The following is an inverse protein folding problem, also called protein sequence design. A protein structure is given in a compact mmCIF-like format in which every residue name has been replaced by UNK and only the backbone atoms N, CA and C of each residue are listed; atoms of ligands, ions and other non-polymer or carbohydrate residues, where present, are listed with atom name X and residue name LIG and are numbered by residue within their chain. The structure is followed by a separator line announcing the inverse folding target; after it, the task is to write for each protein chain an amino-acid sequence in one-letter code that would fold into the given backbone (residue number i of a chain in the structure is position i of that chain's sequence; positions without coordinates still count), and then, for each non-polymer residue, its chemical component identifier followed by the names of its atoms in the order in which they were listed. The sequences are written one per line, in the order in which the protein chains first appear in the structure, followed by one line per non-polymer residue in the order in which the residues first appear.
data_IF_326082135819
#
_entry.id   IF_326082135819
#
_cell.length_a   1.000
_cell.length_b   1.000
_cell.length_c   1.000
_cell.angle_alpha   90.00
_cell.angle_beta   90.00
_cell.angle_gamma   90.00
#
_symmetry.space_group_name_H-M   'P 1'
#
loop_
_entity.id
_entity.type
_entity.pdbx_description
1 polymer ?
#
# COMPACT_ATOMS: atom_id res chain seq x y z
N UNK A 1 8.96 -34.94 22.11
CA UNK A 1 9.18 -35.08 20.63
C UNK A 1 9.44 -33.71 20.22
N UNK A 2 11.27 -33.41 19.93
CA UNK A 2 11.53 -32.29 18.97
C UNK A 2 10.86 -31.98 18.07
N UNK A 3 9.28 -31.15 18.29
CA UNK A 3 9.26 -30.65 16.84
C UNK A 3 9.91 -29.85 16.44
N UNK A 4 10.90 -29.77 15.45
CA UNK A 4 11.75 -28.85 14.54
C UNK A 4 10.46 -27.58 13.82
N UNK A 5 11.04 -26.29 14.62
CA UNK A 5 10.00 -24.79 14.35
C UNK A 5 9.81 -25.13 13.08
N UNK A 6 8.20 -25.10 12.48
CA UNK A 6 8.14 -24.83 11.21
C UNK A 6 8.14 -23.11 10.86
N UNK A 7 8.86 -23.14 9.85
CA UNK A 7 9.29 -22.08 9.12
C UNK A 7 8.46 -21.52 8.38
N UNK A 8 8.63 -20.36 7.79
CA UNK A 8 7.97 -19.72 6.65
C UNK A 8 8.21 -20.49 5.31
N UNK A 9 9.83 -21.06 5.41
CA UNK A 9 9.90 -22.03 3.96
C UNK A 9 9.61 -22.94 3.91
N UNK A 10 8.52 -23.95 5.13
CA UNK A 10 7.58 -24.77 4.36
C UNK A 10 6.98 -24.93 4.66
N UNK A 11 6.60 -23.64 4.33
CA UNK A 11 4.54 -23.28 3.63
C UNK A 11 4.97 -23.08 1.84
N UNK A 12 6.46 -22.25 1.80
CA UNK A 12 6.62 -22.04 0.69
C UNK A 12 7.42 -23.12 -0.38
N UNK A 13 7.75 -24.47 0.13
CA UNK A 13 8.00 -25.40 -0.46
C UNK A 13 6.63 -26.23 -0.92
N UNK A 14 5.47 -25.99 -0.29
CA UNK A 14 4.03 -26.42 -1.06
C UNK A 14 3.47 -25.68 -2.07
N UNK A 15 3.80 -24.50 -2.34
CA UNK A 15 3.62 -23.66 -3.77
C UNK A 15 4.39 -24.06 -5.38
N UNK A 16 3.54 -24.77 -6.16
CA UNK A 16 4.02 -25.02 -7.57
C UNK A 16 2.67 -24.18 -8.22
N UNK A 17 3.20 -23.18 -9.02
CA UNK A 17 2.39 -22.79 -10.20
C UNK A 17 3.12 -22.55 -11.20
N UNK A 18 3.06 -21.66 -11.89
CA UNK A 18 3.37 -21.01 -13.52
C UNK A 18 3.31 -19.20 -13.13
N UNK A 19 4.32 -18.42 -13.12
CA UNK A 19 4.41 -17.36 -13.35
C UNK A 19 3.60 -16.96 -14.53
N UNK A 20 3.03 -15.96 -14.74
CA UNK A 20 2.75 -15.60 -16.44
C UNK A 20 2.58 -14.13 -16.43
N UNK A 21 3.45 -12.97 -17.28
CA UNK A 21 2.72 -11.80 -17.76
C UNK A 21 3.06 -11.66 -18.97
N UNK A 22 2.44 -10.52 -20.19
CA UNK A 22 2.00 -10.72 -21.08
C UNK A 22 2.33 -9.05 -21.20
N UNK A 23 3.26 -8.73 -22.52
CA UNK A 23 2.86 -7.41 -23.34
C UNK A 23 2.20 -7.13 -24.17
N UNK A 24 1.50 -6.69 -24.18
CA UNK A 24 0.84 -5.99 -25.17
C UNK A 24 0.40 -4.58 -25.86
N UNK A 25 -0.14 -4.32 -27.08
CA UNK A 25 -0.07 -3.27 -27.90
C UNK A 25 -1.24 -2.63 -27.27
N UNK A 26 -1.98 -2.83 -26.11
CA UNK A 26 -3.05 -2.33 -25.32
C UNK A 26 -3.79 -2.65 -24.56
N UNK A 27 -4.98 -2.22 -23.88
CA UNK A 27 -5.28 -2.71 -22.70
C UNK A 27 -6.51 -3.32 -23.10
N UNK A 28 -7.25 -3.30 -24.26
CA UNK A 28 -8.59 -3.95 -24.40
C UNK A 28 -8.16 -5.56 -25.57
N UNK A 29 -8.20 -6.85 -24.58
CA UNK A 29 -8.01 -8.07 -25.36
C UNK A 29 -8.94 -8.39 -26.85
N UNK A 30 -9.88 -7.59 -26.94
CA UNK A 30 -10.89 -8.11 -28.46
C UNK A 30 -10.11 -7.32 -29.43
N UNK A 31 -9.47 -5.75 -28.90
CA UNK A 31 -9.01 -4.71 -29.96
C UNK A 31 -7.64 -4.78 -30.07
N UNK A 32 -6.59 -5.49 -29.06
CA UNK A 32 -5.42 -5.75 -28.98
C UNK A 32 -4.37 -6.57 -29.08
N UNK A 33 -3.23 -7.00 -29.22
CA UNK A 33 -2.62 -8.04 -29.84
C UNK A 33 -1.39 -8.10 -28.70
N UNK A 34 -1.48 -9.34 -28.42
CA UNK A 34 0.21 -9.86 -27.72
C UNK A 34 1.11 -10.17 -28.52
N UNK A 35 2.68 -9.01 -28.18
CA UNK A 35 3.65 -8.89 -28.83
C UNK A 35 4.90 -9.78 -27.39
N UNK A 36 4.39 -9.89 -26.55
CA UNK A 36 5.85 -11.09 -25.82
C UNK A 36 4.92 -11.75 -24.64
N UNK A 37 5.18 -12.82 -24.47
CA UNK A 37 4.60 -13.89 -23.36
C UNK A 37 5.89 -14.25 -22.71
N UNK A 38 5.71 -14.38 -20.70
CA UNK A 38 6.69 -15.04 -20.29
C UNK A 38 5.78 -16.36 -19.58
N UNK A 39 6.22 -17.19 -19.17
CA UNK A 39 5.80 -17.94 -18.51
C UNK A 39 6.78 -18.72 -17.47
N UNK A 40 7.05 -19.05 -16.16
CA UNK A 40 7.99 -19.22 -15.27
C UNK A 40 7.63 -20.42 -14.30
N UNK A 41 7.94 -21.39 -14.48
CA UNK A 41 7.29 -22.75 -13.92
C UNK A 41 8.10 -22.53 -12.75
N UNK A 42 8.08 -22.34 -11.27
CA UNK A 42 7.59 -22.70 -10.22
C UNK A 42 7.21 -24.07 -9.12
N UNK A 43 8.18 -25.05 -8.65
CA UNK A 43 7.97 -26.52 -7.75
C UNK A 43 8.77 -26.14 -6.75
N UNK A 44 7.99 -26.36 -5.62
CA UNK A 44 8.50 -26.35 -3.98
C UNK A 44 8.77 -25.06 -3.89
N UNK A 45 8.51 -23.84 -4.34
CA UNK A 45 8.93 -22.60 -4.29
C UNK A 45 10.49 -22.23 -4.93
N UNK A 46 10.28 -22.97 -5.52
CA UNK A 46 11.78 -22.63 -6.74
C UNK A 46 11.38 -22.60 -8.26
N UNK A 47 12.24 -21.60 -8.89
CA UNK A 47 12.33 -22.07 -10.46
C UNK A 47 12.42 -23.28 -10.87
N UNK A 48 11.92 -23.72 -11.93
CA UNK A 48 12.34 -25.08 -12.54
C UNK A 48 12.59 -24.75 -13.93
N UNK A 49 11.27 -23.60 -15.10
CA UNK A 49 11.80 -23.89 -16.05
C UNK A 49 10.99 -22.83 -16.77
N UNK A 50 11.71 -22.41 -17.69
CA UNK A 50 10.71 -20.65 -18.67
C UNK A 50 10.60 -20.75 -19.72
N UNK A 51 9.39 -20.82 -19.93
CA UNK A 51 8.86 -20.15 -21.64
C UNK A 51 9.10 -18.66 -21.39
N UNK A 52 9.30 -18.41 -22.96
CA UNK A 52 9.38 -17.04 -23.46
C UNK A 52 9.70 -17.27 -24.89
N UNK A 53 8.52 -16.28 -25.54
CA UNK A 53 8.62 -15.73 -26.99
C UNK A 53 8.08 -14.36 -27.13
N UNK A 54 8.81 -14.15 -28.06
CA UNK A 54 8.00 -12.71 -28.90
C UNK A 54 6.86 -13.22 -29.62
N UNK A 55 5.93 -12.25 -30.15
CA UNK A 55 4.99 -12.67 -30.98
C UNK A 55 4.57 -11.50 -31.96
N UNK A 56 4.55 -11.88 -33.49
CA UNK A 56 4.68 -10.80 -34.42
C UNK A 56 3.05 -10.41 -34.35
N UNK A 57 2.56 -8.95 -34.06
CA UNK A 57 1.41 -9.05 -34.07
C UNK A 57 1.15 -8.52 -35.70
N UNK A 58 -0.48 -8.70 -35.93
CA UNK A 58 -0.89 -8.18 -37.67
C UNK A 58 -1.08 -6.79 -37.58
N UNK A 59 -1.31 -5.91 -36.52
CA UNK A 59 -1.53 -4.52 -36.64
C UNK A 59 0.12 -3.91 -36.00
N UNK A 60 -0.03 -2.81 -36.33
CA UNK A 60 1.07 -1.46 -36.01
C UNK A 60 0.92 -1.26 -34.55
N UNK A 61 2.37 -1.22 -33.89
CA UNK A 61 2.35 -1.04 -32.69
C UNK A 61 2.45 0.52 -32.36
N UNK A 62 1.71 1.29 -31.38
CA UNK A 62 1.31 2.35 -30.80
C UNK A 62 2.92 2.94 -30.39
N UNK A 63 3.53 4.01 -30.95
CA UNK A 63 5.09 4.55 -30.04
C UNK A 63 4.82 4.29 -28.76
N UNK A 64 3.91 4.50 -28.00
CA UNK A 64 4.31 4.71 -26.43
C UNK A 64 4.83 3.50 -25.98
N UNK A 65 3.81 2.14 -26.70
CA UNK A 65 4.02 0.69 -26.27
C UNK A 65 5.49 0.58 -26.38
N UNK A 66 6.41 0.77 -27.55
CA UNK A 66 8.11 0.69 -27.84
C UNK A 66 8.68 1.06 -26.61
N UNK A 67 8.11 2.39 -26.06
CA UNK A 67 8.80 2.99 -24.89
C UNK A 67 8.50 2.86 -23.56
N UNK A 68 7.41 1.94 -23.44
CA UNK A 68 7.10 1.64 -22.48
C UNK A 68 7.69 0.18 -22.18
N UNK A 69 7.46 -0.72 -23.44
CA UNK A 69 8.30 -2.20 -22.88
C UNK A 69 9.14 -2.37 -23.36
N UNK A 70 10.34 -0.91 -24.29
CA UNK A 70 11.40 -1.83 -24.91
C UNK A 70 11.41 -2.55 -25.82
N UNK A 71 10.43 -3.62 -26.18
CA UNK A 71 10.21 -4.04 -27.67
C UNK A 71 10.50 -3.45 -28.76
N UNK A 72 11.47 -3.07 -29.46
CA UNK A 72 11.34 -3.07 -30.48
C UNK A 72 10.48 -4.00 -31.98
N UNK A 73 9.73 -2.60 -32.41
CA UNK A 73 9.54 -3.81 -33.85
C UNK A 73 10.49 -4.61 -34.92
N UNK A 74 11.48 -4.56 -34.88
CA UNK A 74 12.77 -5.15 -35.14
C UNK A 74 12.70 -6.59 -34.80
N UNK A 75 12.35 -6.93 -33.78
CA UNK A 75 12.96 -7.78 -32.63
C UNK A 75 11.13 -8.96 -33.09
N UNK A 76 9.95 -8.28 -33.69
CA UNK A 76 9.11 -8.55 -33.50
C UNK A 76 8.82 -9.22 -35.01
N UNK A 77 9.66 -8.39 -36.33
CA UNK A 77 9.50 -9.24 -37.45
C UNK A 77 10.04 -10.87 -38.00
N UNK A 78 10.70 -11.38 -37.26
CA UNK A 78 11.11 -12.89 -37.23
C UNK A 78 10.43 -13.57 -36.31
N UNK A 79 9.81 -12.89 -35.23
CA UNK A 79 8.90 -13.35 -33.93
C UNK A 79 8.21 -14.54 -34.56
N UNK A 80 7.61 -15.85 -34.27
CA UNK A 80 6.48 -16.18 -34.78
C UNK A 80 5.03 -15.75 -34.83
N UNK A 81 3.82 -16.15 -35.19
CA UNK A 81 2.99 -16.02 -34.79
C UNK A 81 1.89 -16.31 -34.01
N UNK A 82 1.12 -15.47 -33.04
CA UNK A 82 0.34 -16.16 -31.74
C UNK A 82 -0.42 -17.69 -31.92
N UNK A 83 -0.84 -18.02 -33.44
CA UNK A 83 -1.29 -18.98 -33.51
C UNK A 83 -0.35 -20.26 -33.75
N UNK A 84 1.15 -19.67 -33.23
CA UNK A 84 1.54 -20.89 -33.32
C UNK A 84 2.58 -21.06 -31.75
N UNK A 85 2.40 -20.02 -30.89
CA UNK A 85 3.04 -19.89 -29.74
C UNK A 85 2.21 -20.44 -29.02
N UNK A 86 0.67 -19.87 -29.05
CA UNK A 86 -0.78 -20.19 -28.42
C UNK A 86 -0.78 -21.92 -27.62
N UNK A 87 -0.03 -22.89 -28.51
CA UNK A 87 -0.57 -23.81 -28.58
C UNK A 87 0.65 -24.46 -27.33
N UNK A 88 1.85 -23.82 -27.27
CA UNK A 88 3.05 -24.11 -26.37
C UNK A 88 3.09 -23.45 -25.01
N UNK A 89 2.66 -22.30 -24.98
CA UNK A 89 1.84 -21.66 -23.61
C UNK A 89 1.01 -22.40 -22.87
N UNK A 90 -0.07 -22.70 -23.49
CA UNK A 90 -0.88 -23.67 -22.72
C UNK A 90 -0.49 -24.75 -22.51
N UNK A 91 0.54 -26.06 -23.59
CA UNK A 91 0.79 -27.06 -22.64
C UNK A 91 2.09 -26.88 -21.40
N UNK A 92 2.48 -25.76 -22.01
CA UNK A 92 3.57 -25.05 -20.68
C UNK A 92 2.96 -25.12 -19.13
N UNK A 93 1.81 -23.98 -19.42
CA UNK A 93 1.12 -24.02 -18.03
C UNK A 93 0.17 -25.65 -17.50
N UNK A 94 -0.20 -26.11 -18.80
CA UNK A 94 -1.12 -27.68 -18.13
C UNK A 94 -2.17 -27.00 -17.15
N UNK A 95 -1.92 -28.04 -16.14
CA UNK A 95 -3.23 -28.36 -14.57
C UNK A 95 -2.16 -26.80 -13.82
N UNK A 96 -1.20 -26.53 -14.11
CA UNK A 96 -0.60 -25.41 -12.65
C UNK A 96 -2.11 -24.16 -12.82
N UNK A 97 -1.36 -24.16 -11.52
CA UNK A 97 -2.08 -22.86 -10.26
C UNK A 97 -1.38 -22.06 -11.75
N UNK A 98 -2.10 -20.98 -11.85
CA UNK A 98 -1.39 -19.72 -12.75
C UNK A 98 -1.12 -18.19 -11.72
N UNK A 99 -0.15 -17.99 -11.74
CA UNK A 99 0.35 -16.70 -11.02
C UNK A 99 0.79 -15.57 -11.36
N UNK A 100 -0.29 -14.26 -11.75
CA UNK A 100 0.31 -12.94 -12.15
C UNK A 100 -0.09 -11.51 -11.23
N UNK A 101 0.86 -10.74 -11.75
CA UNK A 101 0.14 -8.94 -11.32
C UNK A 101 -1.00 -8.73 -12.02
N UNK A 102 -2.28 -8.66 -11.35
CA UNK A 102 -3.70 -8.21 -12.38
C UNK A 102 -4.10 -9.96 -12.58
N UNK A 103 -3.44 -10.87 -12.68
CA UNK A 103 -3.65 -12.02 -13.94
C UNK A 103 -5.15 -12.06 -14.70
N UNK A 104 -6.00 -11.56 -14.05
CA UNK A 104 -7.58 -12.03 -14.93
C UNK A 104 -7.21 -10.60 -15.86
N UNK A 105 -6.06 -9.57 -16.25
CA UNK A 105 -6.13 -9.53 -17.24
C UNK A 105 -5.44 -10.15 -18.86
N UNK A 106 -3.66 -11.05 -18.33
CA UNK A 106 -2.99 -11.73 -19.02
C UNK A 106 -3.63 -12.81 -19.63
N UNK A 107 -4.77 -13.73 -18.66
CA UNK A 107 -5.93 -14.45 -19.08
C UNK A 107 -6.73 -14.37 -19.91
N UNK A 108 -7.46 -12.76 -19.52
CA UNK A 108 -8.35 -12.37 -20.94
C UNK A 108 -8.20 -12.33 -21.82
N UNK A 109 -7.04 -11.67 -22.35
CA UNK A 109 -6.02 -12.08 -23.91
C UNK A 109 -5.77 -13.30 -24.28
N UNK A 110 -5.45 -14.09 -23.29
CA UNK A 110 -4.82 -15.36 -23.63
C UNK A 110 -6.39 -16.17 -24.30
N UNK A 111 -7.79 -15.78 -23.24
CA UNK A 111 -9.07 -16.71 -23.43
C UNK A 111 -9.61 -16.16 -25.02
N UNK A 112 -9.35 -14.54 -25.15
CA UNK A 112 -9.78 -14.19 -26.08
C UNK A 112 -9.17 -14.90 -27.77
N UNK A 113 -7.86 -15.55 -27.12
CA UNK A 113 -7.18 -15.45 -28.64
C UNK A 113 -7.13 -17.08 -29.11
N UNK A 114 -7.50 -18.14 -27.56
CA UNK A 114 -8.08 -19.34 -27.82
C UNK A 114 -9.64 -19.70 -28.34
N UNK A 115 -10.61 -18.65 -28.08
CA UNK A 115 -11.82 -18.50 -28.67
C UNK A 115 -12.15 -18.09 -29.87
N UNK A 116 -10.97 -17.12 -30.41
CA UNK A 116 -10.64 -16.70 -31.88
C UNK A 116 -10.10 -18.54 -32.67
N UNK A 117 -9.52 -19.43 -32.04
CA UNK A 117 -9.41 -20.53 -32.78
C UNK A 117 -10.39 -21.54 -32.05
N UNK A 118 -11.05 -21.35 -31.94
CA UNK A 118 -12.55 -22.28 -31.71
C UNK A 118 -12.27 -23.28 -30.42
N UNK A 119 -11.12 -22.82 -29.25
CA UNK A 119 -10.78 -23.38 -28.46
C UNK A 119 -11.40 -23.37 -26.92
N UNK A 120 -11.67 -24.63 -25.98
CA UNK A 120 -12.13 -23.81 -24.81
C UNK A 120 -10.99 -22.93 -23.97
N UNK A 121 -11.33 -21.82 -23.17
CA UNK A 121 -10.46 -21.14 -21.84
C UNK A 121 -10.04 -21.72 -20.57
N UNK A 122 -9.29 -20.84 -20.27
CA UNK A 122 -8.38 -21.24 -19.61
C UNK A 122 -9.27 -21.51 -18.25
N UNK A 123 -8.93 -22.67 -17.27
CA UNK A 123 -9.70 -22.78 -16.28
C UNK A 123 -9.05 -22.76 -14.97
N UNK A 124 -7.56 -22.73 -14.98
CA UNK A 124 -6.89 -23.10 -13.88
C UNK A 124 -7.06 -22.19 -13.03
N UNK A 125 -6.79 -23.33 -11.27
CA UNK A 125 -6.38 -21.70 -10.51
C UNK A 125 -5.51 -20.72 -10.50
N UNK A 126 -5.86 -19.61 -10.44
CA UNK A 126 -5.31 -18.63 -10.42
C UNK A 126 -5.04 -17.78 -9.00
N UNK A 127 -3.62 -17.02 -8.46
CA UNK A 127 -3.15 -16.51 -7.46
C UNK A 127 -2.88 -15.21 -8.10
N UNK A 128 -3.82 -13.78 -7.29
CA UNK A 128 -3.63 -12.81 -7.92
C UNK A 128 -2.49 -11.69 -7.06
N UNK A 129 -1.38 -11.50 -7.51
CA UNK A 129 -0.22 -11.19 -6.23
C UNK A 129 -0.64 -9.01 -5.96
N UNK A 130 -1.50 -9.00 -7.04
CA UNK A 130 -2.15 -7.46 -7.08
C UNK A 130 -3.39 -7.15 -5.72
N UNK A 131 -4.38 -8.67 -6.09
CA UNK A 131 -5.27 -8.62 -4.82
C UNK A 131 -4.75 -9.10 -3.56
N UNK A 132 -4.13 -9.76 -3.78
CA UNK A 132 -3.35 -10.37 -2.13
C UNK A 132 -2.59 -9.17 -1.37
N UNK A 133 -1.87 -8.45 -2.31
CA UNK A 133 -0.99 -6.99 -1.72
C UNK A 133 -2.38 -6.39 -0.86
N UNK A 134 -3.38 -5.80 -2.22
CA UNK A 134 -4.31 -4.98 -1.45
C UNK A 134 -4.83 -5.51 -0.24
N UNK A 135 -5.17 -6.63 -0.05
CA UNK A 135 -5.82 -7.31 1.45
C UNK A 135 -4.72 -7.08 2.52
N UNK A 136 -3.21 -7.47 2.57
CA UNK A 136 -1.96 -7.48 3.19
C UNK A 136 -1.13 -6.70 3.66
N UNK A 137 -1.19 -5.58 2.54
CA UNK A 137 -0.07 -4.77 2.39
C UNK A 137 -0.81 -3.37 2.72
N UNK A 138 -1.65 -2.82 3.37
CA UNK A 138 -2.64 -1.96 3.50
C UNK A 138 -2.32 -0.32 3.35
N UNK A 139 -0.79 -0.19 3.92
CA UNK A 139 -0.51 1.06 4.07
C UNK A 139 0.94 1.66 2.91
N UNK A 140 0.84 0.43 1.96
CA UNK A 140 1.96 1.20 0.80
C UNK A 140 1.29 2.24 -0.03
N UNK A 141 1.82 2.96 -0.89
CA UNK A 141 1.16 3.86 -2.01
C UNK A 141 0.44 3.55 -2.27
N UNK A 142 0.73 2.31 -3.78
CA UNK A 142 0.15 1.54 -4.60
C UNK A 142 0.67 0.21 -4.43
N UNK A 143 -0.44 -0.44 -5.27
CA UNK A 143 -0.24 -2.27 -6.08
C UNK A 143 0.44 -2.32 -6.88
N UNK A 144 1.25 -1.29 -7.61
CA UNK A 144 1.87 -1.95 -8.64
C UNK A 144 2.87 -2.76 -8.05
N UNK A 145 3.59 -3.95 -9.49
CA UNK A 145 4.84 -4.82 -8.99
C UNK A 145 5.80 -3.80 -8.72
N UNK A 146 6.51 -2.87 -9.38
CA UNK A 146 7.12 -2.02 -8.64
C UNK A 146 7.01 -1.47 -7.69
N UNK A 147 6.50 -1.45 -7.21
CA UNK A 147 5.76 -0.83 -5.41
C UNK A 147 6.19 -1.70 -4.62
N UNK A 148 5.33 -3.23 -4.90
CA UNK A 148 5.20 -4.33 -3.90
C UNK A 148 7.07 -4.82 -4.09
N UNK A 149 7.70 -5.05 -5.26
CA UNK A 149 8.99 -5.22 -5.17
C UNK A 149 9.85 -4.65 -4.20
N UNK A 150 9.74 -3.12 -4.27
CA UNK A 150 10.57 -2.19 -3.72
C UNK A 150 10.12 -2.50 -1.92
N UNK A 151 8.40 -3.18 -1.22
CA UNK A 151 8.36 -3.08 -0.04
C UNK A 151 9.06 -4.72 0.33
N UNK A 152 9.24 -5.40 -0.23
CA UNK A 152 9.77 -6.66 -0.34
C UNK A 152 11.54 -6.76 -0.54
N UNK A 153 11.81 -5.25 -0.71
CA UNK A 153 13.75 -5.47 -1.27
C UNK A 153 13.76 -6.36 -2.42
N UNK A 154 12.80 -7.03 -3.52
CA UNK A 154 13.00 -7.40 -4.71
C UNK A 154 13.52 -6.49 -5.85
N UNK A 155 14.47 -7.03 -6.45
CA UNK A 155 15.30 -5.85 -7.86
C UNK A 155 14.54 -6.19 -9.18
N UNK A 156 13.62 -5.36 -9.14
CA UNK A 156 12.87 -5.12 -10.48
C UNK A 156 13.69 -4.22 -11.46
N UNK A 157 14.63 -5.55 -12.44
CA UNK A 157 15.31 -4.39 -13.49
C UNK A 157 14.61 -5.15 -14.72
N UNK A 158 14.78 -3.95 -15.93
CA UNK A 158 13.72 -3.99 -17.32
C UNK A 158 12.23 -4.23 -17.02
N UNK A 159 11.79 -3.68 -16.05
CA UNK A 159 10.71 -3.03 -15.69
C UNK A 159 10.02 -3.15 -17.05
N UNK A 160 8.39 -4.05 -17.46
CA UNK A 160 7.82 -3.73 -18.63
C UNK A 160 8.62 -4.60 -19.90
N UNK A 161 8.99 -5.80 -19.20
CA UNK A 161 9.24 -7.12 -20.08
C UNK A 161 8.83 -8.37 -19.22
N UNK A 162 7.99 -8.62 -20.12
CA UNK A 162 7.44 -10.27 -19.50
C UNK A 162 7.97 -10.94 -18.99
N UNK A 163 9.29 -11.20 -19.09
CA UNK A 163 10.02 -12.37 -18.65
C UNK A 163 10.41 -11.42 -17.06
N UNK A 164 11.03 -10.25 -17.11
CA UNK A 164 11.15 -9.76 -15.68
C UNK A 164 10.04 -9.35 -14.81
N UNK A 165 9.17 -9.07 -15.75
CA UNK A 165 7.61 -8.98 -14.77
C UNK A 165 7.14 -10.10 -13.80
N UNK A 166 7.40 -10.82 -15.26
CA UNK A 166 7.22 -13.35 -14.90
C UNK A 166 7.67 -13.06 -13.66
N UNK A 167 9.08 -13.41 -13.56
CA UNK A 167 10.14 -13.38 -12.39
C UNK A 167 10.03 -12.64 -11.26
N UNK A 168 9.55 -11.28 -11.22
CA UNK A 168 9.40 -10.61 -10.62
C UNK A 168 7.87 -10.58 -9.52
N UNK A 169 7.20 -11.16 -10.39
CA UNK A 169 5.22 -11.75 -9.80
C UNK A 169 5.65 -13.09 -8.74
N UNK A 170 6.74 -14.06 -9.60
CA UNK A 170 6.59 -14.87 -9.08
C UNK A 170 7.68 -15.22 -7.36
N UNK A 171 8.33 -14.10 -7.70
CA UNK A 171 9.45 -14.05 -6.02
C UNK A 171 8.08 -13.16 -5.30
N UNK A 172 7.53 -12.37 -6.05
CA UNK A 172 6.61 -11.83 -5.08
C UNK A 172 5.09 -12.12 -4.49
N UNK A 173 4.96 -13.05 -4.81
CA UNK A 173 4.04 -14.08 -4.40
C UNK A 173 4.49 -15.30 -3.43
N UNK A 174 6.04 -14.95 -3.47
CA UNK A 174 6.50 -16.22 -2.29
C UNK A 174 6.97 -15.19 -1.51
N UNK A 175 7.47 -14.04 -1.40
CA UNK A 175 7.07 -13.40 -0.25
C UNK A 175 6.07 -12.50 0.09
N UNK A 176 5.14 -12.70 -0.67
CA UNK A 176 3.72 -12.45 0.23
C UNK A 176 3.51 -13.94 1.16
N UNK A 177 3.37 -14.76 0.54
CA UNK A 177 2.79 -16.01 1.30
C UNK A 177 4.02 -16.15 2.65
N UNK A 178 5.21 -16.19 2.49
CA UNK A 178 6.14 -15.61 3.56
C UNK A 178 5.41 -14.91 4.67
N UNK A 179 5.17 -13.46 4.01
CA UNK A 179 4.73 -12.73 4.81
C UNK A 179 3.20 -12.90 5.45
N UNK A 180 3.01 -13.49 4.42
CA UNK A 180 1.62 -13.50 4.92
C UNK A 180 0.92 -14.55 6.65
N UNK A 181 2.33 -15.81 6.20
CA UNK A 181 2.23 -16.84 7.12
C UNK A 181 3.05 -16.71 8.21
N UNK A 182 3.64 -15.34 8.25
CA UNK A 182 4.90 -14.84 9.61
C UNK A 182 3.91 -13.93 10.40
N UNK A 183 2.85 -13.52 9.87
CA UNK A 183 2.33 -12.36 10.53
C UNK A 183 0.88 -12.54 11.07
N UNK A 184 -0.12 -13.74 10.08
CA UNK A 184 -1.29 -12.98 9.96
C UNK A 184 -2.22 -14.79 11.05
N UNK A 185 -2.74 -14.84 11.82
CA UNK A 185 -3.27 -16.23 12.43
C UNK A 185 -4.37 -16.78 11.76
N UNK A 186 -4.52 -17.72 11.26
CA UNK A 186 -5.42 -18.68 10.91
C UNK A 186 -7.05 -18.22 10.80
N UNK A 187 -7.42 -17.59 12.25
CA UNK A 187 -8.66 -16.90 12.01
C UNK A 187 -8.73 -15.48 11.44
N UNK A 188 -7.79 -15.01 11.03
CA UNK A 188 -7.84 -13.25 10.28
C UNK A 188 -7.89 -14.42 9.00
N UNK A 189 -7.05 -15.10 8.45
CA UNK A 189 -6.93 -15.51 7.20
C UNK A 189 -8.28 -16.03 6.80
N UNK A 190 -8.71 -17.04 7.79
CA UNK A 190 -10.37 -17.54 7.20
C UNK A 190 -11.19 -16.29 6.90
N UNK A 191 -11.47 -15.65 7.73
CA UNK A 191 -12.12 -14.33 7.56
C UNK A 191 -12.04 -13.52 6.07
N UNK A 192 -10.39 -13.57 5.79
CA UNK A 192 -10.13 -13.52 4.49
C UNK A 192 -11.06 -13.91 3.43
N UNK A 193 -10.95 -15.28 3.29
CA UNK A 193 -11.43 -16.04 2.67
C UNK A 193 -13.04 -16.38 2.34
N UNK A 194 -13.78 -16.11 3.31
CA UNK A 194 -15.42 -15.81 3.85
C UNK A 194 -15.62 -14.67 2.94
N UNK A 195 -14.64 -13.46 2.92
CA UNK A 195 -15.19 -12.16 2.58
C UNK A 195 -14.77 -12.51 0.57
N UNK A 196 -13.79 -13.52 0.34
CA UNK A 196 -13.26 -13.46 -0.77
C UNK A 196 -14.21 -14.20 -1.43
N UNK A 197 -15.29 -15.15 -0.74
CA UNK A 197 -16.22 -16.29 -1.31
C UNK A 197 -17.05 -15.22 -1.40
N UNK A 198 -18.04 -14.25 -0.16
CA UNK A 198 -19.21 -13.33 -0.35
C UNK A 198 -19.16 -12.31 -1.30
N UNK A 199 -17.31 -12.10 -1.76
CA UNK A 199 -17.49 -11.04 -2.83
C UNK A 199 -17.37 -11.38 -4.02
N UNK A 200 -17.72 -12.90 -4.95
CA UNK A 200 -17.70 -13.67 -5.74
C UNK A 200 -15.88 -13.19 -6.27
N UNK A 201 -14.94 -13.16 -5.58
CA UNK A 201 -13.74 -13.09 -5.91
C UNK A 201 -12.65 -14.03 -5.78
N UNK A 202 -13.33 -15.48 -5.50
CA UNK A 202 -12.78 -17.07 -5.37
C UNK A 202 -11.91 -17.22 -6.44
N UNK A 203 -12.20 -17.10 -7.79
CA UNK A 203 -11.40 -17.52 -8.74
C UNK A 203 -9.71 -16.83 -8.84
N UNK A 204 -9.75 -15.66 -8.32
CA UNK A 204 -8.33 -15.00 -8.52
C UNK A 204 -7.63 -14.95 -7.51
N UNK A 205 -7.55 -15.24 -6.13
CA UNK A 205 -6.74 -16.03 -4.93
C UNK A 205 -7.66 -16.56 -3.89
N UNK A 206 -8.69 -17.12 -4.40
CA UNK A 206 -9.23 -17.98 -3.51
C UNK A 206 -8.75 -19.53 -3.32
N UNK A 207 -8.25 -19.95 -4.38
CA UNK A 207 -6.94 -21.02 -4.11
C UNK A 207 -5.87 -20.83 -2.91
N UNK A 208 -5.59 -19.80 -2.92
CA UNK A 208 -4.29 -19.62 -2.19
C UNK A 208 -4.32 -19.24 -0.94
N UNK A 209 -5.86 -18.42 -0.57
CA UNK A 209 -6.17 -18.85 0.45
C UNK A 209 -6.49 -20.48 1.06
N UNK A 210 -7.33 -20.97 0.32
CA UNK A 210 -7.78 -22.44 1.09
C UNK A 210 -6.27 -23.33 1.54
N UNK A 211 -5.44 -23.38 0.34
CA UNK A 211 -4.55 -23.96 0.55
C UNK A 211 -3.24 -23.36 1.61
N UNK A 212 -3.52 -22.05 2.21
CA UNK A 212 -2.94 -21.36 3.33
C UNK A 212 -3.44 -21.80 4.10
N UNK A 213 -4.88 -21.54 4.65
CA UNK A 213 -5.61 -22.35 5.80
C UNK A 213 -5.67 -24.01 6.51
N UNK A 214 -5.20 -24.76 5.17
CA UNK A 214 -5.60 -26.25 5.27
C UNK A 214 -3.81 -26.18 5.66
N UNK A 215 -2.68 -26.13 5.36
CA UNK A 215 -1.56 -25.62 5.67
C UNK A 215 -1.08 -25.29 7.37
N UNK A 216 -2.24 -23.89 7.89
CA UNK A 216 -2.09 -23.31 9.14
C UNK A 216 -2.62 -24.47 10.04
N UNK A 217 -4.31 -25.45 9.52
CA UNK A 217 -4.37 -26.42 10.55
C UNK A 217 -4.01 -27.33 10.39
N UNK A 218 -3.18 -28.04 9.98
CA UNK A 218 -2.40 -28.91 10.19
C UNK A 218 -1.31 -28.44 10.75
N UNK A 219 -0.80 -27.29 10.93
CA UNK A 219 0.34 -27.12 11.84
C UNK A 219 -0.41 -26.08 13.27
N UNK A 220 -1.36 -25.98 13.40
CA UNK A 220 -1.95 -25.07 14.82
C UNK A 220 -1.48 -25.48 16.32
N UNK A 221 -1.20 -24.38 16.94
CA UNK A 221 -0.60 -25.15 18.14
C UNK A 221 0.79 -24.36 18.42
N UNK A 222 1.87 -24.52 16.95
CA UNK A 222 3.20 -24.19 17.00
C UNK A 222 2.97 -22.03 16.55
N UNK A 223 4.49 -21.73 17.09
CA UNK A 223 4.94 -20.24 17.48
C UNK A 223 3.84 -19.26 17.04
N UNK A 224 3.60 -18.44 18.28
CA UNK A 224 2.41 -17.62 18.17
C UNK A 224 2.64 -16.40 17.23
N UNK A 225 1.96 -16.29 16.22
CA UNK A 225 2.15 -15.21 15.29
C UNK A 225 2.17 -13.83 16.00
N UNK A 226 2.98 -13.11 15.24
CA UNK A 226 2.82 -11.69 16.23
C UNK A 226 2.54 -10.45 14.65
N UNK A 227 0.85 -9.98 14.46
CA UNK A 227 1.02 -8.69 13.47
C UNK A 227 1.98 -8.08 13.29
N UNK A 228 2.47 -7.70 11.95
CA UNK A 228 3.36 -6.68 11.52
C UNK A 228 3.97 -5.36 11.93
N UNK A 229 4.60 -4.95 12.70
CA UNK A 229 4.87 -3.18 12.88
C UNK A 229 4.27 -2.63 12.16
N UNK A 230 3.40 -1.29 12.52
CA UNK A 230 2.95 0.14 11.99
C UNK A 230 3.23 1.02 12.66
N UNK A 231 4.31 1.83 11.39
CA UNK A 231 5.04 3.08 11.92
C UNK A 231 3.81 4.03 11.14
N UNK A 232 3.38 3.96 10.62
CA UNK A 232 2.37 5.07 10.36
C UNK A 232 1.51 5.14 11.62
N UNK A 233 1.99 6.28 12.28
CA UNK A 233 1.03 7.15 13.80
C UNK A 233 0.81 8.41 13.18
N UNK A 234 -0.56 8.76 14.37
CA UNK A 234 -1.16 10.16 13.93
C UNK A 234 -0.55 11.25 15.17
N UNK A 235 0.52 10.83 15.96
CA UNK A 235 0.90 11.01 17.11
C UNK A 235 2.39 11.19 17.06
N UNK A 236 3.26 12.43 17.08
CA UNK A 236 4.71 12.57 17.34
C UNK A 236 5.02 13.41 18.27
N UNK A 237 6.06 12.21 19.40
CA UNK A 237 6.54 13.07 20.36
C UNK A 237 7.40 13.25 20.53
N UNK A 238 8.31 14.29 20.98
CA UNK A 238 9.60 14.58 20.63
C UNK A 238 10.10 14.89 22.17
N UNK A 239 10.76 14.34 23.07
CA UNK A 239 11.09 14.88 24.22
C UNK A 239 12.97 15.17 24.29
N UNK A 240 13.32 16.11 24.68
CA UNK A 240 14.46 17.04 24.57
C UNK A 240 14.74 16.76 26.23
N UNK A 241 16.23 16.57 26.90
CA UNK A 241 16.35 16.55 28.56
C UNK A 241 16.96 18.09 28.74
N UNK A 242 17.13 19.11 28.09
CA UNK A 242 17.38 20.28 27.98
C UNK A 242 17.01 21.22 26.95
N UNK A 243 15.71 21.73 26.82
CA UNK A 243 14.74 22.02 25.87
C UNK A 243 15.85 23.95 25.46
N UNK A 244 16.44 23.89 24.38
CA UNK A 244 16.81 25.23 23.81
C UNK A 244 16.46 25.52 22.36
N UNK A 245 15.97 27.19 23.22
CA UNK A 245 15.29 27.59 22.32
C UNK A 245 16.29 28.44 21.51
N UNK A 246 16.25 28.60 20.04
CA UNK A 246 17.75 29.29 19.87
C UNK A 246 16.49 30.13 18.34
N UNK A 247 17.33 31.45 18.14
CA UNK A 247 17.21 32.04 16.96
C UNK A 247 16.49 31.93 15.75
N UNK A 248 16.09 32.30 15.04
CA UNK A 248 15.63 32.41 13.74
C UNK A 248 16.92 32.21 12.93
N UNK A 249 18.30 33.26 13.12
CA UNK A 249 19.82 33.18 12.69
C UNK A 249 20.20 31.92 13.02
N UNK A 250 20.15 31.71 14.35
CA UNK A 250 20.63 30.23 15.03
C UNK A 250 20.24 29.18 13.87
N UNK A 251 18.97 28.78 13.82
CA UNK A 251 18.44 27.95 13.15
C UNK A 251 18.72 28.04 11.59
N UNK A 252 18.07 28.93 10.96
CA UNK A 252 18.67 29.28 9.19
C UNK A 252 19.27 29.92 8.78
N UNK A 253 20.31 30.68 9.21
CA UNK A 253 21.92 31.26 8.83
C UNK A 253 22.77 30.58 8.33
N UNK A 254 23.35 30.86 7.66
CA UNK A 254 24.66 30.17 6.80
C UNK A 254 25.16 29.49 7.83
N UNK A 255 25.46 29.38 9.06
CA UNK A 255 26.32 28.83 9.90
C UNK A 255 25.28 28.03 11.08
N UNK A 256 23.85 28.22 10.68
CA UNK A 256 23.01 27.57 11.85
C UNK A 256 22.84 26.13 11.84
N UNK A 257 21.80 25.42 13.01
CA UNK A 257 21.82 24.07 13.00
C UNK A 257 21.08 23.05 11.87
N UNK A 258 20.16 23.90 11.01
CA UNK A 258 20.01 23.38 9.91
C UNK A 258 21.18 22.66 8.47
N UNK A 259 22.34 23.82 8.46
CA UNK A 259 23.43 23.78 7.78
C UNK A 259 24.66 22.59 8.01
N UNK A 260 24.16 23.16 9.98
CA UNK A 260 25.19 21.64 10.89
C UNK A 260 24.57 20.54 10.36
N UNK A 261 23.70 20.01 10.49
CA UNK A 261 22.80 18.83 11.09
C UNK A 261 22.15 17.91 9.27
N UNK A 262 21.78 19.11 8.34
CA UNK A 262 20.80 18.56 7.46
C UNK A 262 21.87 18.30 6.10
N UNK A 263 22.18 17.54 5.61
CA UNK A 263 22.64 17.47 4.44
C UNK A 263 22.47 17.81 3.26
N UNK A 264 22.61 18.90 2.60
CA UNK A 264 22.64 19.30 1.24
C UNK A 264 21.68 20.42 1.87
N UNK A 265 21.93 21.05 2.92
CA UNK A 265 21.17 22.31 2.93
C UNK A 265 21.46 23.39 2.42
N UNK A 266 20.69 24.56 1.41
CA UNK A 266 20.99 25.67 1.48
C UNK A 266 20.87 26.09 2.01
N UNK A 267 21.14 27.27 2.27
CA UNK A 267 20.86 28.73 3.05
C UNK A 267 20.17 29.36 1.86
N UNK A 268 19.05 30.12 2.61
CA UNK A 268 17.93 31.10 1.73
C UNK A 268 17.42 31.67 2.76
N UNK A 269 18.00 33.65 2.62
CA UNK A 269 17.40 34.70 3.15
C UNK A 269 16.00 34.77 2.95
N UNK A 270 15.16 34.23 2.45
CA UNK A 270 13.45 34.21 2.44
C UNK A 270 13.18 33.00 3.57
N UNK A 271 13.70 31.47 3.76
CA UNK A 271 13.35 31.26 4.76
C UNK A 271 13.61 31.45 6.05
N UNK A 272 14.38 32.05 6.35
CA UNK A 272 14.92 33.18 7.61
C UNK A 272 14.36 33.90 7.86
N UNK A 273 13.77 35.41 6.94
CA UNK A 273 13.15 36.28 6.96
C UNK A 273 11.64 35.90 7.41
N UNK A 274 11.37 34.53 6.63
CA UNK A 274 10.01 34.22 6.91
C UNK A 274 9.51 33.91 8.31
N UNK A 275 10.38 32.99 8.68
CA UNK A 275 10.72 32.48 10.01
C UNK A 275 10.49 33.62 11.12
N UNK A 276 11.39 34.51 10.64
CA UNK A 276 11.67 36.01 11.77
C UNK A 276 10.16 36.66 11.80
N UNK A 277 9.62 36.60 10.62
CA UNK A 277 8.25 37.41 10.19
C UNK A 277 6.90 36.65 11.15
N UNK A 278 7.07 35.72 11.22
CA UNK A 278 6.47 34.50 12.01
C UNK A 278 6.46 34.65 13.45
N UNK A 279 7.87 34.40 13.80
CA UNK A 279 8.09 34.96 15.30
C UNK A 279 7.94 36.06 15.54
N UNK A 280 7.94 37.21 15.18
CA UNK A 280 7.18 38.44 15.36
C UNK A 280 6.01 38.64 15.24
N UNK A 281 4.90 38.02 14.25
CA UNK A 281 3.71 37.82 14.23
C UNK A 281 3.08 37.56 15.60
N UNK A 282 3.64 35.84 16.00
CA UNK A 282 3.63 35.46 17.15
C UNK A 282 3.63 36.19 18.52
N UNK A 283 4.55 36.62 18.66
CA UNK A 283 5.15 37.61 19.54
C UNK A 283 3.97 38.96 19.79
N UNK A 284 3.89 39.74 18.49
CA UNK A 284 2.70 40.97 19.02
C UNK A 284 1.41 40.20 18.48
N UNK A 285 1.32 39.25 18.66
CA UNK A 285 -0.28 38.85 18.30
C UNK A 285 -0.60 39.64 17.22
N UNK A 286 -0.39 40.00 15.89
CA UNK A 286 -1.13 40.24 14.64
C UNK A 286 -0.95 39.00 14.11
N UNK A 287 -2.00 39.51 12.76
CA UNK A 287 -2.04 38.63 11.38
C UNK A 287 -0.85 38.90 10.51
N UNK A 288 -0.35 37.70 9.68
CA UNK A 288 0.66 38.36 9.05
C UNK A 288 0.52 37.15 7.51
N UNK A 289 0.46 37.96 6.76
CA UNK A 289 0.61 37.43 5.07
C UNK A 289 1.82 37.49 4.71
N UNK A 290 1.95 35.96 4.09
CA UNK A 290 3.85 36.23 3.43
C UNK A 290 3.34 34.92 2.05
N UNK A 291 3.64 35.84 0.98
CA UNK A 291 4.12 34.87 -0.25
C UNK A 291 5.68 34.29 -0.35
N UNK A 292 5.38 33.27 -0.40
CA UNK A 292 6.88 32.52 -0.51
C UNK A 292 6.64 31.26 -1.67
N UNK A 293 7.68 31.84 -2.59
CA UNK A 293 7.89 31.07 -4.10
C UNK A 293 8.32 29.21 -3.46
N UNK A 294 8.08 29.11 -4.21
CA UNK A 294 8.72 27.20 -4.25
C UNK A 294 10.29 27.02 -4.01
N UNK A 295 10.52 26.32 -3.08
CA UNK A 295 12.25 25.87 -3.13
C UNK A 295 12.45 26.65 -1.40
N UNK A 296 11.20 27.71 -0.94
CA UNK A 296 11.98 28.84 -0.31
C UNK A 296 12.13 28.12 1.57
N UNK A 297 11.97 26.89 1.71
CA UNK A 297 11.69 26.30 2.89
C UNK A 297 10.66 26.76 4.15
N UNK A 298 9.38 27.16 2.94
CA UNK A 298 8.25 27.31 3.60
C UNK A 298 7.93 26.71 5.18
N UNK A 299 7.85 25.17 4.98
CA UNK A 299 7.20 24.60 5.80
C UNK A 299 7.94 24.72 7.23
N UNK A 300 9.57 24.27 7.20
CA UNK A 300 10.44 24.84 8.20
C UNK A 300 10.37 26.21 8.51
N UNK A 301 9.91 27.31 7.69
CA UNK A 301 10.23 28.38 8.22
C UNK A 301 8.90 29.27 8.98
N UNK A 302 7.62 28.07 9.07
CA UNK A 302 6.16 28.42 9.75
C UNK A 302 6.65 27.24 11.18
N UNK A 303 7.07 26.03 11.39
CA UNK A 303 7.02 25.10 11.73
C UNK A 303 7.83 25.41 13.19
N UNK A 304 8.96 25.82 12.82
CA UNK A 304 10.29 25.99 14.00
C UNK A 304 9.62 27.64 15.11
N UNK A 305 9.37 28.57 14.33
CA UNK A 305 8.81 29.48 15.61
C UNK A 305 7.56 28.68 16.20
N UNK A 306 6.82 28.44 15.26
CA UNK A 306 5.36 27.87 15.89
C UNK A 306 5.20 26.75 17.43
N UNK A 307 6.46 26.03 16.45
CA UNK A 307 7.15 24.94 17.89
C UNK A 307 7.71 25.51 19.34
N UNK A 308 8.12 26.94 19.07
CA UNK A 308 9.23 27.23 19.99
C UNK A 308 7.71 28.37 20.75
N UNK A 309 6.85 29.19 20.19
CA UNK A 309 6.24 29.91 20.56
C UNK A 309 5.54 28.59 21.72
N UNK A 310 4.61 27.51 20.81
CA UNK A 310 4.07 26.56 22.04
C UNK A 310 4.44 26.08 22.92
N UNK A 311 6.37 25.90 22.77
CA UNK A 311 6.81 25.38 23.90
C UNK A 311 7.12 26.54 24.96
N UNK A 312 7.22 27.70 24.52
CA UNK A 312 7.46 29.13 25.43
C UNK A 312 6.57 29.25 26.33
N UNK A 313 4.91 29.35 25.30
CA UNK A 313 3.72 30.14 26.21
C UNK A 313 2.93 28.38 26.77
N UNK A 314 2.79 27.33 26.86
CA UNK A 314 2.55 25.73 26.64
C UNK A 314 0.98 26.25 25.87
N UNK A 315 1.06 27.04 24.64
CA UNK A 315 0.08 27.15 23.91
C UNK A 315 -0.02 25.92 22.22
N UNK A 316 -1.19 25.76 22.24
CA UNK A 316 -1.30 24.83 21.15
C UNK A 316 -1.89 25.36 19.68
N UNK A 317 -0.40 25.56 18.27
CA UNK A 317 -0.53 26.25 17.42
C UNK A 317 -1.26 25.11 16.36
N UNK A 318 -2.13 26.01 15.67
CA UNK A 318 -2.93 24.78 14.48
C UNK A 318 -2.35 25.29 13.38
N UNK A 319 -1.68 24.31 12.32
CA UNK A 319 -1.49 24.43 11.25
C UNK A 319 -2.52 23.72 10.19
N UNK A 320 -3.13 24.46 9.10
CA UNK A 320 -4.12 24.27 7.94
C UNK A 320 -3.11 24.29 6.83
N UNK A 321 -3.74 23.44 5.88
CA UNK A 321 -3.41 23.04 4.75
C UNK A 321 -4.23 22.91 4.37
N UNK A 322 -4.54 23.16 2.31
CA UNK A 322 -5.36 23.33 1.63
C UNK A 322 -6.11 22.23 1.35
N UNK A 323 -5.08 20.82 1.33
CA UNK A 323 -5.49 19.46 1.15
C UNK A 323 -4.74 18.20 1.75
N UNK A 324 -5.15 17.22 2.11
CA UNK A 324 -4.85 16.17 3.30
C UNK A 324 -3.44 15.72 2.82
N UNK A 325 -2.86 15.77 1.15
CA UNK A 325 -1.75 14.87 0.78
C UNK A 325 -0.66 16.25 1.17
N UNK A 326 -1.01 17.69 1.24
CA UNK A 326 -0.03 18.57 1.88
C UNK A 326 0.14 18.25 3.21
N UNK A 327 -0.85 18.35 3.95
CA UNK A 327 -0.63 17.55 5.57
C UNK A 327 -0.29 16.56 6.24
N UNK A 328 -0.32 15.33 5.44
CA UNK A 328 0.19 14.50 5.50
C UNK A 328 1.83 14.41 5.01
N UNK A 329 2.29 15.15 4.41
CA UNK A 329 3.56 15.74 4.12
C UNK A 329 4.43 16.45 4.91
N UNK A 330 3.35 17.30 5.32
CA UNK A 330 4.01 18.13 6.95
C UNK A 330 4.74 17.05 7.78
N UNK A 331 3.45 15.95 8.23
CA UNK A 331 3.51 15.51 9.12
C UNK A 331 4.62 13.90 9.44
N UNK A 332 4.29 13.71 8.31
CA UNK A 332 5.17 12.48 7.89
C UNK A 332 6.50 13.10 7.58
N UNK A 333 7.28 13.74 6.94
CA UNK A 333 8.17 14.14 6.27
C UNK A 333 8.83 15.40 7.06
N UNK A 334 8.43 16.03 7.09
CA UNK A 334 8.59 17.83 7.47
C UNK A 334 9.05 17.29 9.06
N UNK A 335 8.24 17.34 9.83
CA UNK A 335 8.02 16.79 11.49
C UNK A 335 9.07 15.72 11.55
N UNK A 336 9.40 14.70 11.14
CA UNK A 336 10.10 13.74 11.83
C UNK A 336 11.97 14.17 11.16
N UNK A 337 12.30 15.13 10.41
CA UNK A 337 13.16 16.01 10.22
C UNK A 337 13.30 16.85 11.21
N UNK A 338 12.68 17.56 11.67
CA UNK A 338 12.53 18.63 12.50
C UNK A 338 12.70 17.81 13.95
N UNK A 339 11.97 16.68 14.10
CA UNK A 339 12.78 15.97 15.42
C UNK A 339 14.12 15.41 15.53
N UNK A 340 14.86 15.27 14.28
CA UNK A 340 16.17 14.81 14.44
C UNK A 340 16.98 16.27 14.70
N UNK A 341 16.60 17.33 14.03
CA UNK A 341 16.94 18.44 13.90
C UNK A 341 17.43 19.43 15.51
N UNK A 342 16.23 19.57 15.65
CA UNK A 342 15.56 20.83 16.82
C UNK A 342 16.01 20.25 17.74
N UNK A 343 16.95 20.98 18.97
CA UNK A 343 16.80 20.79 20.47
C UNK A 343 15.94 21.12 21.33
N UNK A 344 14.67 21.06 20.81
CA UNK A 344 13.35 21.23 21.78
C UNK A 344 12.36 20.12 21.98
N UNK A 345 11.69 19.98 22.69
CA UNK A 345 10.64 18.87 22.97
C UNK A 345 9.41 19.97 22.28
N UNK A 346 8.78 18.81 21.70
CA UNK A 346 8.00 19.01 20.85
C UNK A 346 6.26 17.93 20.96
N UNK A 347 5.24 18.20 20.84
CA UNK A 347 4.13 17.50 20.69
C UNK A 347 3.51 17.87 19.22
N UNK A 348 3.38 17.08 17.73
CA UNK A 348 2.70 16.98 17.38
C UNK A 348 1.29 15.65 16.64
N UNK A 349 0.08 16.31 16.14
CA UNK A 349 -1.39 15.41 16.78
C UNK A 349 -1.84 16.08 14.90
N UNK A 350 -1.34 14.79 13.90
CA UNK A 350 -2.30 14.79 12.64
C UNK A 350 -4.03 14.46 12.98
N UNK A 351 -4.79 15.79 12.46
CA UNK A 351 -5.92 15.71 12.83
C UNK A 351 -6.75 15.98 11.26
N UNK A 352 -7.87 14.95 11.03
CA UNK A 352 -8.32 15.31 9.93
C UNK A 352 -10.65 15.47 10.54
N UNK A 353 -10.86 15.24 9.62
CA UNK A 353 -12.32 15.28 9.64
C UNK A 353 -12.54 13.93 10.41
N UNK A 354 -13.81 13.64 10.62
CA UNK A 354 -14.21 13.13 11.86
C UNK A 354 -14.21 11.65 10.99
N UNK A 355 -15.28 11.83 9.95
CA UNK A 355 -15.52 10.77 8.91
C UNK A 355 -15.03 10.33 8.03
N UNK A 356 -13.53 10.94 8.12
CA UNK A 356 -11.96 10.14 7.66
C UNK A 356 -11.81 8.98 8.91
N UNK A 357 -12.39 8.90 10.00
CA UNK A 357 -11.98 7.66 10.73
C UNK A 357 -13.30 6.50 11.05
N UNK A 358 -12.81 4.93 11.70
CA UNK A 358 -13.14 4.12 11.79
C UNK A 358 -13.96 4.06 12.97
N UNK A 359 -15.48 4.13 12.84
CA UNK A 359 -15.75 3.95 14.36
C UNK A 359 -16.21 2.10 14.90
N UNK A 360 -15.32 1.71 15.73
CA UNK A 360 -15.44 0.52 15.86
C UNK A 360 -16.65 0.41 16.47
N UNK A 361 -17.51 0.80 17.16
CA UNK A 361 -18.85 0.15 17.54
C UNK A 361 -19.82 -0.04 16.00
N UNK A 362 -19.61 0.72 14.90
CA UNK A 362 -19.96 0.08 14.03
C UNK A 362 -19.70 -0.80 13.07
N UNK A 363 -18.62 -0.69 13.44
CA UNK A 363 -17.37 -1.87 12.56
C UNK A 363 -18.00 -3.30 13.17
N UNK A 364 -18.11 -3.23 14.61
CA UNK A 364 -18.50 -4.45 15.05
C UNK A 364 -20.10 -4.68 14.81
N UNK A 365 -20.95 -3.80 14.79
CA UNK A 365 -22.27 -4.07 14.45
C UNK A 365 -22.65 -4.83 13.21
N UNK A 366 -21.63 -4.27 11.77
CA UNK A 366 -21.90 -4.43 10.63
C UNK A 366 -20.90 -6.01 10.34
N UNK A 367 -20.13 -6.76 11.70
CA UNK A 367 -19.42 -7.53 11.70
C UNK A 367 -20.64 -8.49 12.36
N UNK A 368 -21.37 -8.41 13.05
CA UNK A 368 -22.13 -8.87 13.67
C UNK A 368 -23.09 -9.25 12.49
N UNK A 369 -23.61 -8.30 11.92
CA UNK A 369 -25.12 -8.46 11.00
C UNK A 369 -24.60 -9.42 9.81
N UNK A 370 -23.49 -9.73 9.36
CA UNK A 370 -23.32 -10.73 8.71
C UNK A 370 -24.25 -11.75 8.51
N UNK A 371 -24.88 -12.39 9.45
CA UNK A 371 -25.88 -13.56 9.52
C UNK A 371 -27.03 -13.33 8.23
N UNK A 372 -26.96 -11.78 7.90
CA UNK A 372 -28.20 -11.26 6.75
C UNK A 372 -27.70 -11.40 5.46
N UNK A 373 -26.41 -11.68 5.40
CA UNK A 373 -25.82 -11.53 4.27
C UNK A 373 -25.44 -10.42 3.58
N UNK A 374 -23.94 -10.20 3.26
CA UNK A 374 -23.24 -8.79 2.50
C UNK A 374 -23.85 -8.91 1.08
N UNK A 375 -23.90 -7.92 0.55
CA UNK A 375 -23.55 -8.00 -1.03
C UNK A 375 -22.19 -7.97 -1.27
N UNK A 376 -21.75 -8.65 -2.48
CA UNK A 376 -20.29 -8.75 -2.82
C UNK A 376 -19.92 -7.52 -3.11
N UNK A 377 -20.50 -6.14 -3.36
CA UNK A 377 -19.71 -4.80 -3.47
C UNK A 377 -19.18 -5.07 -1.96
N UNK A 378 -19.97 -5.01 -0.77
CA UNK A 378 -19.41 -4.67 0.13
C UNK A 378 -18.52 -5.53 0.93
N UNK A 379 -18.41 -6.99 0.59
CA UNK A 379 -17.98 -7.98 1.04
C UNK A 379 -16.45 -7.67 0.51
N UNK A 380 -16.26 -7.20 -0.93
CA UNK A 380 -15.17 -6.79 -1.29
C UNK A 380 -14.18 -5.56 -0.55
N UNK A 381 -15.52 -4.39 -0.25
CA UNK A 381 -14.59 -3.39 0.69
C UNK A 381 -14.35 -3.49 1.67
N UNK A 382 -14.95 -4.83 2.60
CA UNK A 382 -14.09 -4.99 4.01
C UNK A 382 -12.80 -5.49 3.71
N UNK A 383 -12.86 -6.74 2.76
CA UNK A 383 -11.85 -7.97 2.79
C UNK A 383 -10.54 -6.37 2.71
N UNK A 384 -10.74 -5.30 2.17
CA UNK A 384 -9.60 -4.39 2.05
C UNK A 384 -9.38 -3.69 3.52
N UNK A 385 -10.34 -3.82 4.33
CA UNK A 385 -10.21 -3.15 5.26
C UNK A 385 -10.43 -3.94 6.51
N UNK A 386 -10.24 -5.26 6.13
CA UNK A 386 -9.91 -6.03 7.22
C UNK A 386 -9.06 -6.18 7.94
N UNK A 387 -7.70 -6.23 7.46
CA UNK A 387 -6.31 -6.25 8.12
C UNK A 387 -5.91 -5.30 8.49
N UNK A 388 -6.29 -4.16 7.57
CA UNK A 388 -5.89 -2.54 7.92
C UNK A 388 -6.48 -2.10 9.50
N UNK A 389 -7.40 -2.71 9.40
CA UNK A 389 -8.47 -2.58 11.14
C UNK A 389 -7.59 -3.24 11.88
N UNK A 390 -7.06 -4.36 11.97
CA UNK A 390 -6.32 -5.32 12.52
C UNK A 390 -5.27 -4.29 13.09
N UNK A 391 -4.62 -3.61 11.75
CA UNK A 391 -3.08 -3.13 11.87
C UNK A 391 -3.03 -1.65 12.54
N UNK A 392 -3.88 -0.75 12.00
CA UNK A 392 -4.02 0.52 12.33
C UNK A 392 -4.21 1.34 13.67
N UNK A 393 -3.56 1.90 14.19
CA UNK A 393 -2.91 2.98 15.08
C UNK A 393 -4.34 4.14 15.53
N UNK A 394 -4.23 4.67 14.17
CA UNK A 394 -5.33 6.05 14.04
C UNK A 394 -6.52 5.74 13.56
N UNK A 395 -6.68 4.69 12.81
CA UNK A 395 -8.28 4.57 12.53
C UNK A 395 -8.56 5.57 11.31
N UNK A 396 -7.78 6.07 11.23
CA UNK A 396 -7.57 6.53 9.77
C UNK A 396 -7.43 6.33 8.51
N UNK A 397 -8.60 6.19 7.67
CA UNK A 397 -8.78 5.71 6.27
C UNK A 397 -7.89 5.75 5.17
N UNK A 398 -7.51 7.20 5.21
CA UNK A 398 -6.31 7.80 4.68
C UNK A 398 -4.64 6.46 4.48
N UNK A 399 -4.64 6.03 5.80
CA UNK A 399 -3.54 5.02 5.65
C UNK A 399 -3.87 3.61 4.19
N UNK A 400 -4.72 3.60 4.23
CA UNK A 400 -5.22 2.18 3.48
C UNK A 400 -5.58 2.46 1.53
N UNK A 401 -4.45 2.29 1.26
CA UNK A 401 -4.55 1.90 -0.33
C UNK A 401 -5.32 1.93 -1.03
N UNK A 402 -5.58 0.69 -0.52
CA UNK A 402 -7.17 -0.53 -1.22
C UNK A 402 -8.02 -0.21 -0.97
N UNK A 403 -8.79 1.04 -0.31
CA UNK A 403 -10.06 1.52 -0.03
C UNK A 403 -9.97 2.47 -0.38
N UNK A 404 -10.69 2.95 -2.06
CA UNK A 404 -11.61 3.96 -2.39
C UNK A 404 -13.05 4.02 -1.54
N UNK A 405 -12.63 5.44 -1.11
CA UNK A 405 -13.67 5.85 -0.27
C UNK A 405 -15.43 6.10 -1.18
N UNK A 406 -14.47 6.55 -2.80
CA UNK A 406 -15.59 6.87 -3.57
C UNK A 406 -16.27 5.44 -4.38
N UNK A 407 -15.88 4.78 -4.42
CA UNK A 407 -15.71 3.64 -4.61
C UNK A 407 -16.89 2.70 -3.98
N UNK A 408 -16.33 2.82 -2.80
CA UNK A 408 -16.79 1.73 -1.30
C UNK A 408 -17.89 3.20 -0.60
N UNK A 409 -18.44 3.94 -0.98
CA UNK A 409 -18.90 5.33 0.38
C UNK A 409 -20.14 4.91 0.69
N UNK A 410 -20.91 3.75 0.14
CA UNK A 410 -21.57 3.38 0.94
C UNK A 410 -21.87 2.38 2.12
N UNK A 411 -20.49 1.69 2.30
CA UNK A 411 -19.76 1.17 3.35
C UNK A 411 -19.23 1.59 4.21
N UNK A 412 -18.63 2.83 3.27
CA UNK A 412 -17.59 3.21 4.47
C UNK A 412 -19.07 4.61 5.30
N UNK A 413 -19.96 4.81 4.56
CA UNK A 413 -20.93 5.68 5.73
C UNK A 413 -21.34 4.65 6.60
N UNK A 414 -20.97 3.49 6.44
CA UNK A 414 -21.98 2.39 7.48
C UNK A 414 -20.95 2.23 8.64
N UNK A 415 -19.56 2.33 8.66
CA UNK A 415 -18.75 2.23 9.58
C UNK A 415 -17.86 3.53 10.22
N UNK A 416 -18.31 4.32 9.28
CA UNK A 416 -17.02 5.88 10.47
C UNK A 416 -17.67 6.18 11.13
N UNK A 417 -17.08 7.26 12.01
CA UNK A 417 -17.02 8.31 12.80
C UNK A 417 -18.26 9.40 12.49
N UNK A 418 -19.25 9.67 13.23
CA UNK A 418 -19.92 10.71 12.33
C UNK A 418 -20.74 11.29 13.71
N UNK A 419 -21.66 12.67 13.75
CA UNK A 419 -21.69 13.52 15.04
C UNK A 419 -22.95 13.21 15.20
N UNK A 420 -23.67 12.55 14.72
CA UNK A 420 -25.32 12.01 15.08
C UNK A 420 -25.35 10.79 15.57
N UNK A 421 -24.82 10.04 15.41
CA UNK A 421 -24.88 8.27 15.95
C UNK A 421 -23.59 8.05 17.22
N UNK A 422 -22.99 9.16 17.48
CA UNK A 422 -22.11 9.17 18.48
C UNK A 422 -22.32 9.11 19.70
N UNK A 423 -22.39 8.09 20.39
CA UNK A 423 -22.83 8.11 21.84
C UNK A 423 -21.98 8.87 22.86
N UNK A 424 -20.58 9.19 22.40
CA UNK A 424 -19.54 10.24 23.27
C UNK A 424 -19.17 9.30 24.15
N UNK A 425 -19.07 9.52 25.73
CA UNK A 425 -18.20 8.99 26.74
C UNK A 425 -19.09 7.50 27.35
N UNK A 426 -20.49 7.74 26.45
CA UNK A 426 -21.22 6.32 26.97
C UNK A 426 -20.73 5.13 25.91
N UNK A 427 -20.56 5.67 24.91
CA UNK A 427 -20.20 4.51 23.92
C UNK A 427 -18.84 3.54 24.48
N UNK A 428 -19.64 2.03 24.87
CA UNK A 428 -18.59 0.92 25.39
C UNK A 428 -17.34 0.88 24.73
N UNK A 429 -16.72 1.27 23.70
CA UNK A 429 -15.82 1.26 22.72
C UNK A 429 -15.20 2.56 23.49
N UNK A 430 -15.47 3.68 23.91
CA UNK A 430 -14.75 5.26 24.57
C UNK A 430 -12.98 4.85 24.66
N UNK A 431 -12.47 3.87 25.38
CA UNK A 431 -11.01 3.71 25.62
C UNK A 431 -10.56 3.17 24.45
N UNK A 432 -11.23 2.56 23.28
CA UNK A 432 -10.24 1.78 22.32
C UNK A 432 -10.52 2.66 21.03
N UNK A 433 -11.72 4.26 21.03
CA UNK A 433 -12.22 4.92 19.82
C UNK A 433 -10.68 5.87 19.43
N UNK A 434 -10.03 5.68 18.20
CA UNK A 434 -9.47 6.19 17.67
C UNK A 434 -9.58 7.93 17.71
N UNK A 435 -10.87 8.19 17.56
CA UNK A 435 -11.26 10.06 17.66
C UNK A 435 -11.22 10.40 19.02
N UNK A 436 -11.56 9.46 19.68
CA UNK A 436 -11.64 10.14 21.07
C UNK A 436 -10.13 10.01 22.22
N UNK A 437 -9.45 9.35 21.62
CA UNK A 437 -7.78 9.10 21.80
C UNK A 437 -7.05 10.18 21.16
N UNK A 438 -7.33 10.41 19.59
CA UNK A 438 -7.19 11.44 18.97
C UNK A 438 -7.52 12.81 19.55
N UNK A 439 -8.70 12.96 19.72
CA UNK A 439 -8.95 14.27 21.31
C UNK A 439 -8.09 14.40 22.15
N UNK A 440 -8.02 13.39 23.04
CA UNK A 440 -7.37 13.36 24.27
C UNK A 440 -6.04 13.78 24.22
N UNK A 441 -5.21 13.54 22.99
CA UNK A 441 -3.51 13.57 22.60
C UNK A 441 -3.60 15.56 21.92
N UNK A 442 -4.93 15.82 21.80
CA UNK A 442 -4.79 17.33 21.31
C UNK A 442 -5.04 17.95 22.69
N UNK A 443 -5.99 18.03 23.35
CA UNK A 443 -6.11 18.17 24.42
C UNK A 443 -5.34 18.18 25.70
N UNK A 444 -3.61 17.35 25.09
CA UNK A 444 -2.65 17.03 26.28
C UNK A 444 -1.73 17.42 25.40
#
# INVERSE_FOLDING_TARGET
MNTKPISEADFVQTLDFVALDLETTGLDPKKNEIIEIAAIRYVQGKKTDVFQSFVSPKGSIPKFIYHLTHIDPQMLQKAPRLEEVLPQVIQFIGDSVIVGQNVSFDIGFLDAALQREGRLVITNDRWDTMELSRIYLPFINDHSLGTICRYFDIDLVNAHRADADAEATAEVMIKLAEYIVKHFAMMINARILDLSHQAQNQDSSGHFLRKMLEWQRRNLGMKKVSLPPNKRVNVVEHKFVDDKILSMDEIFGEQGVLHKRFENFEYRSGQRDMGKAVEDAFAQAKHLAVEAGTGVGKSFAYLVPAMQHSLRHKDTVVVSTNTKNLQEQLFFQDIPRLKELLPISFKAVLVKGRENYLCIRRWNDLLMEQTRGLSSWDAQGLSYLFIWKELSHSGDVSENSSFDRKRFGGLWRRINSDRFSCMGRRCPHFNECYVMQLRKHVET
#
